data_IF_071581263549
#
_entry.id   IF_071581263549
#
_cell.length_a   1.000
_cell.length_b   1.000
_cell.length_c   1.000
_cell.angle_alpha   90.00
_cell.angle_beta   90.00
_cell.angle_gamma   90.00
#
_symmetry.space_group_name_H-M   'P 1'
#
loop_
_entity.id
_entity.type
_entity.pdbx_description
1 polymer ?
#
# COMPACT_ATOMS: atom_id res chain seq x y z
N UNK A 1 -21.47 33.76 -14.61
CA UNK A 1 -22.39 32.87 -15.51
C UNK A 1 -22.39 32.96 -16.99
N UNK A 2 -22.48 34.48 -17.26
CA UNK A 2 -22.65 34.71 -19.03
C UNK A 2 -21.50 34.06 -19.70
N UNK A 3 -20.96 34.15 -19.64
CA UNK A 3 -19.80 33.54 -20.53
C UNK A 3 -19.89 31.38 -20.59
N UNK A 4 -20.34 31.14 -19.52
CA UNK A 4 -21.23 29.75 -19.41
C UNK A 4 -22.13 29.45 -20.62
N UNK A 5 -23.06 30.46 -20.30
CA UNK A 5 -24.50 30.43 -20.79
C UNK A 5 -24.35 30.65 -22.61
N UNK A 6 -23.18 30.67 -23.18
CA UNK A 6 -23.00 31.11 -24.63
C UNK A 6 -21.94 29.94 -25.01
N UNK A 7 -21.95 28.52 -24.05
CA UNK A 7 -20.85 27.82 -24.39
C UNK A 7 -22.26 26.35 -24.71
N UNK A 8 -23.00 26.27 -23.58
CA UNK A 8 -23.74 25.21 -23.41
C UNK A 8 -25.19 25.11 -24.22
N UNK A 9 -25.79 23.75 -24.68
CA UNK A 9 -26.66 23.81 -25.34
C UNK A 9 -28.01 24.69 -24.98
N UNK A 10 -29.02 25.13 -25.76
CA UNK A 10 -30.55 26.00 -25.42
C UNK A 10 -31.14 25.02 -24.40
N UNK A 11 -31.33 23.98 -24.72
CA UNK A 11 -31.99 22.92 -23.76
C UNK A 11 -31.86 23.06 -22.09
N UNK A 12 -30.10 23.47 -21.55
CA UNK A 12 -30.22 24.24 -20.04
C UNK A 12 -31.00 24.93 -20.15
N UNK A 13 -31.65 25.67 -20.52
CA UNK A 13 -31.94 27.12 -20.46
C UNK A 13 -33.71 26.65 -19.82
N UNK A 14 -33.87 25.91 -20.04
CA UNK A 14 -35.25 24.93 -19.52
C UNK A 14 -35.38 24.21 -18.64
N UNK A 15 -34.43 23.76 -17.83
CA UNK A 15 -34.00 23.08 -17.00
C UNK A 15 -34.12 24.07 -15.69
N UNK A 16 -34.67 23.62 -14.01
CA UNK A 16 -35.12 23.95 -12.85
C UNK A 16 -33.39 24.72 -12.46
N UNK A 17 -33.87 25.74 -11.84
CA UNK A 17 -33.10 26.39 -11.52
C UNK A 17 -31.63 26.00 -10.87
N UNK A 18 -31.83 24.99 -10.02
CA UNK A 18 -31.17 23.82 -8.80
C UNK A 18 -30.30 23.05 -9.96
N UNK A 19 -30.86 22.47 -10.63
CA UNK A 19 -29.90 21.89 -12.13
C UNK A 19 -28.99 22.85 -12.25
N UNK A 20 -29.51 24.06 -13.29
CA UNK A 20 -29.09 24.68 -13.92
C UNK A 20 -27.50 25.30 -12.79
N UNK A 21 -27.60 25.35 -11.59
CA UNK A 21 -26.42 25.19 -10.90
C UNK A 21 -25.66 24.61 -10.79
N UNK A 22 -26.34 23.68 -10.02
CA UNK A 22 -25.44 22.27 -10.42
C UNK A 22 -24.01 21.79 -11.79
N UNK A 23 -25.17 21.84 -13.05
CA UNK A 23 -24.53 21.34 -13.82
C UNK A 23 -23.45 22.73 -14.10
N UNK A 24 -23.56 24.11 -14.05
CA UNK A 24 -22.28 25.16 -13.82
C UNK A 24 -21.41 25.03 -13.00
N UNK A 25 -21.99 24.53 -11.73
CA UNK A 25 -20.50 24.30 -10.94
C UNK A 25 -19.78 22.96 -11.21
N UNK A 26 -20.53 22.42 -11.83
CA UNK A 26 -19.72 20.90 -12.40
C UNK A 26 -18.93 21.50 -13.57
N UNK A 27 -19.39 22.26 -14.37
CA UNK A 27 -18.55 22.87 -15.35
C UNK A 27 -17.10 23.48 -14.71
N UNK A 28 -17.56 24.42 -13.82
CA UNK A 28 -16.83 25.17 -13.55
C UNK A 28 -15.19 24.60 -12.45
N UNK A 29 -15.46 23.64 -12.04
CA UNK A 29 -15.07 22.53 -11.38
C UNK A 29 -13.78 21.90 -12.25
N UNK A 30 -15.00 21.12 -12.95
CA UNK A 30 -14.15 20.09 -14.11
C UNK A 30 -13.20 20.57 -15.39
N UNK A 31 -14.64 21.87 -16.28
CA UNK A 31 -13.84 21.86 -17.53
C UNK A 31 -13.34 23.25 -17.57
N UNK A 32 -13.68 24.68 -16.82
CA UNK A 32 -13.16 25.73 -16.56
C UNK A 32 -11.90 25.83 -16.47
N UNK A 33 -11.17 26.80 -17.75
CA UNK A 33 -10.10 26.98 -17.43
C UNK A 33 -9.03 25.70 -17.33
N UNK A 34 -9.19 24.26 -18.01
CA UNK A 34 -8.90 22.93 -18.54
C UNK A 34 -8.73 22.57 -17.05
N UNK A 35 -9.29 22.92 -15.56
CA UNK A 35 -9.02 21.92 -14.75
C UNK A 35 -8.76 20.47 -14.34
N UNK A 36 -10.05 19.69 -15.45
CA UNK A 36 -9.30 18.42 -15.44
C UNK A 36 -8.33 18.30 -15.61
N UNK A 37 -7.49 18.76 -16.17
CA UNK A 37 -6.27 18.37 -16.38
C UNK A 37 -5.20 18.11 -14.75
N UNK A 38 -5.76 19.28 -13.35
CA UNK A 38 -5.08 18.66 -12.53
C UNK A 38 -5.68 17.50 -11.90
N UNK A 39 -6.91 17.39 -12.06
CA UNK A 39 -7.53 15.84 -12.03
C UNK A 39 -7.00 14.79 -12.72
N UNK A 40 -6.33 14.99 -13.93
CA UNK A 40 -5.61 14.01 -14.50
C UNK A 40 -4.20 13.90 -14.19
N UNK A 41 -3.65 15.05 -13.40
CA UNK A 41 -2.27 15.06 -13.04
C UNK A 41 -2.30 14.48 -11.48
N UNK A 42 -3.06 14.90 -10.81
CA UNK A 42 -3.84 14.33 -9.58
C UNK A 42 -3.55 12.77 -9.29
N UNK A 43 -4.47 12.30 -10.26
CA UNK A 43 -4.77 11.02 -10.84
C UNK A 43 -3.53 10.08 -10.80
N UNK A 44 -2.08 10.33 -12.13
CA UNK A 44 -1.29 10.17 -12.33
C UNK A 44 -0.70 9.84 -11.05
N UNK A 45 -0.25 10.98 -10.27
CA UNK A 45 0.43 11.31 -9.27
C UNK A 45 0.03 9.58 -8.36
N UNK A 46 -1.03 10.27 -7.67
CA UNK A 46 -1.91 8.58 -6.76
C UNK A 46 -1.63 7.33 -7.31
N UNK A 47 -1.66 7.04 -8.21
CA UNK A 47 -1.48 5.69 -9.34
C UNK A 47 0.37 5.64 -9.01
N UNK A 48 0.91 6.26 -9.45
CA UNK A 48 2.66 5.95 -9.29
C UNK A 48 2.91 6.19 -7.96
N UNK A 49 2.17 6.47 -6.69
CA UNK A 49 2.54 6.26 -5.42
C UNK A 49 1.84 4.79 -4.43
N UNK A 50 0.34 4.89 -5.37
CA UNK A 50 0.07 3.36 -5.07
C UNK A 50 0.88 2.12 -5.41
N UNK A 51 1.30 2.49 -6.81
CA UNK A 51 2.05 1.11 -7.52
C UNK A 51 3.40 1.16 -6.81
N UNK A 52 3.80 2.06 -6.10
CA UNK A 52 5.32 2.23 -5.94
C UNK A 52 5.23 1.73 -4.35
N UNK A 53 4.27 2.35 -3.76
CA UNK A 53 4.22 1.44 -2.10
C UNK A 53 3.69 0.14 -2.04
N UNK A 54 3.19 -0.40 -3.16
CA UNK A 54 2.69 -1.36 -3.46
C UNK A 54 3.72 -2.97 -3.31
N UNK A 55 4.64 -2.30 -4.31
CA UNK A 55 5.85 -3.04 -4.76
C UNK A 55 6.57 -3.31 -3.59
N UNK A 56 6.94 -1.94 -3.36
CA UNK A 56 7.79 -2.10 -1.89
C UNK A 56 6.67 -2.78 -1.18
N UNK A 57 6.23 -2.43 -0.69
CA UNK A 57 5.07 -3.50 0.77
C UNK A 57 5.22 -4.83 0.71
N UNK A 58 5.01 -5.24 -0.73
CA UNK A 58 4.96 -6.57 -0.94
C UNK A 58 6.55 -7.47 -0.63
N UNK A 59 7.57 -6.40 -1.39
CA UNK A 59 9.21 -7.13 -0.93
C UNK A 59 9.50 -6.74 0.57
N UNK A 60 8.94 -5.80 1.23
CA UNK A 60 9.27 -5.99 2.50
C UNK A 60 8.53 -6.92 3.31
N UNK A 61 6.84 -7.33 3.13
CA UNK A 61 6.11 -8.12 3.52
C UNK A 61 6.35 -9.40 3.42
N UNK A 62 7.01 -9.77 1.94
CA UNK A 62 7.55 -11.23 1.59
C UNK A 62 9.10 -11.56 2.67
N UNK A 63 9.76 -10.87 2.63
CA UNK A 63 11.21 -10.66 3.24
C UNK A 63 10.86 -11.10 4.71
N UNK A 64 9.99 -10.24 5.62
CA UNK A 64 9.83 -10.80 6.91
C UNK A 64 8.58 -11.75 7.19
N UNK A 65 7.43 -12.11 6.36
CA UNK A 65 7.19 -13.31 6.41
C UNK A 65 7.83 -14.56 6.34
N UNK A 66 8.75 -14.50 5.30
CA UNK A 66 9.91 -15.39 5.54
C UNK A 66 10.88 -15.61 6.16
N UNK A 67 11.76 -15.11 7.03
CA UNK A 67 11.93 -14.68 8.18
C UNK A 67 11.20 -15.31 9.45
N UNK A 68 9.81 -14.97 9.46
CA UNK A 68 9.13 -15.08 10.65
C UNK A 68 8.72 -16.70 10.58
N UNK A 69 8.33 -17.06 9.21
CA UNK A 69 7.67 -18.50 8.99
C UNK A 69 9.34 -19.40 9.36
N UNK A 70 10.17 -18.91 8.88
CA UNK A 70 11.85 -19.60 9.31
C UNK A 70 12.01 -19.83 10.74
N UNK A 71 11.49 -19.04 11.15
CA UNK A 71 12.15 -19.17 13.27
C UNK A 71 10.74 -19.96 13.63
N UNK A 72 9.47 -19.69 13.37
CA UNK A 72 8.19 -20.35 13.64
C UNK A 72 8.19 -21.96 13.57
N UNK A 73 8.70 -22.80 12.16
CA UNK A 73 9.06 -23.94 11.72
C UNK A 73 10.17 -24.91 12.04
N UNK A 74 11.15 -23.84 13.07
CA UNK A 74 12.08 -24.57 13.78
C UNK A 74 11.61 -25.38 14.51
N UNK A 75 11.99 -26.71 14.93
CA UNK A 75 11.54 -27.56 16.42
C UNK A 75 12.68 -26.69 17.44
N UNK A 76 12.09 -27.10 18.56
CA UNK A 76 13.16 -26.35 19.94
C UNK A 76 14.12 -27.30 19.79
N UNK A 77 15.81 -26.85 19.78
CA UNK A 77 16.91 -26.69 20.27
C UNK A 77 17.82 -26.48 19.21
N UNK A 78 17.15 -26.12 18.26
CA UNK A 78 18.53 -25.87 16.92
C UNK A 78 18.21 -24.20 16.32
N UNK A 79 18.33 -23.58 18.02
CA UNK A 79 18.00 -22.27 17.19
C UNK A 79 19.22 -21.49 16.70
N UNK A 80 19.47 -20.60 15.43
CA UNK A 80 20.81 -19.83 15.05
C UNK A 80 20.03 -18.37 15.54
N UNK A 81 21.13 -17.86 16.52
CA UNK A 81 21.13 -16.85 17.26
C UNK A 81 20.86 -15.51 16.06
N UNK A 82 21.25 -16.09 14.78
CA UNK A 82 21.17 -14.96 13.65
C UNK A 82 19.18 -14.83 13.53
N UNK A 83 18.69 -15.99 13.90
CA UNK A 83 17.62 -16.03 13.39
C UNK A 83 16.51 -15.69 14.44
N UNK A 84 17.05 -15.40 15.56
CA UNK A 84 16.18 -15.48 16.85
C UNK A 84 16.64 -13.69 16.68
N UNK A 85 17.51 -13.36 16.44
CA UNK A 85 17.66 -11.21 16.64
C UNK A 85 16.81 -11.00 15.28
N UNK A 86 17.25 -11.92 14.05
CA UNK A 86 16.31 -11.18 13.45
C UNK A 86 14.73 -10.99 13.52
N UNK A 87 14.41 -12.64 13.42
CA UNK A 87 12.81 -12.58 13.88
C UNK A 87 12.70 -11.55 15.35
N UNK A 88 13.22 -10.83 16.60
CA UNK A 88 12.97 -10.10 17.17
C UNK A 88 12.98 -8.60 16.49
N UNK A 89 13.86 -8.36 15.76
CA UNK A 89 13.69 -7.01 14.83
C UNK A 89 12.49 -6.67 14.13
N UNK A 90 11.72 -8.18 13.28
CA UNK A 90 10.38 -7.89 12.44
C UNK A 90 9.55 -7.95 13.46
N UNK A 91 9.59 -8.69 14.59
CA UNK A 91 8.31 -8.26 15.89
C UNK A 91 8.56 -7.15 16.49
N UNK A 92 9.50 -6.37 16.65
CA UNK A 92 9.81 -4.85 16.91
C UNK A 92 9.50 -4.10 16.06
N UNK A 93 9.79 -4.18 14.70
CA UNK A 93 9.05 -3.42 13.35
C UNK A 93 7.40 -3.78 13.47
N UNK A 94 6.94 -4.63 13.08
CA UNK A 94 5.50 -4.99 12.89
C UNK A 94 5.01 -4.65 14.02
N UNK A 95 5.43 -4.64 15.24
CA UNK A 95 4.44 -3.62 16.58
C UNK A 95 4.88 -2.55 16.98
N UNK A 96 5.94 -1.61 16.14
CA UNK A 96 5.68 -0.19 16.01
C UNK A 96 4.62 0.33 14.98
N UNK A 97 4.88 -0.28 13.47
CA UNK A 97 3.96 0.17 12.73
C UNK A 97 2.76 -0.27 12.95
N UNK A 98 2.26 -1.32 12.75
CA UNK A 98 1.30 -1.56 13.52
C UNK A 98 0.02 -0.98 14.20
N UNK A 99 0.95 -0.57 15.24
CA UNK A 99 0.39 0.09 16.68
C UNK A 99 0.63 1.63 16.73
N UNK A 100 1.22 2.26 15.35
CA UNK A 100 0.92 3.61 15.33
C UNK A 100 0.10 4.07 14.32
N UNK A 101 -0.57 5.06 14.02
CA UNK A 101 -1.34 5.37 12.92
C UNK A 101 -1.19 6.17 11.98
N UNK A 102 -1.64 5.24 10.70
CA UNK A 102 -0.40 5.94 9.81
C UNK A 102 -0.40 7.10 9.40
N UNK A 103 -1.08 8.11 9.63
CA UNK A 103 -1.25 9.83 9.50
C UNK A 103 -0.08 10.13 10.43
N UNK A 104 0.05 9.99 11.63
CA UNK A 104 1.42 10.11 12.45
C UNK A 104 2.15 9.57 11.47
N UNK A 105 2.56 8.41 10.85
CA UNK A 105 3.87 7.85 10.46
C UNK A 105 4.39 8.87 8.69
N UNK A 106 3.00 8.96 8.52
CA UNK A 106 3.48 10.28 6.99
C UNK A 106 3.58 11.60 7.83
N UNK A 107 3.06 12.05 8.67
CA UNK A 107 3.80 13.02 9.82
C UNK A 107 5.01 13.30 9.56
N UNK A 108 5.72 12.33 10.70
CA UNK A 108 6.67 12.01 11.19
C UNK A 108 7.70 11.90 9.64
N UNK A 109 7.67 11.24 8.78
CA UNK A 109 8.54 10.80 7.79
C UNK A 109 8.27 12.35 7.09
N UNK A 110 7.41 13.00 6.73
CA UNK A 110 7.28 14.31 5.84
C UNK A 110 8.29 15.29 6.42
N UNK A 111 7.67 15.74 7.75
CA UNK A 111 8.38 16.66 8.84
C UNK A 111 9.50 16.50 9.41
N UNK A 112 10.00 15.52 9.61
CA UNK A 112 10.89 15.31 11.14
C UNK A 112 12.18 14.53 9.99
N UNK A 113 12.03 13.61 9.38
CA UNK A 113 13.01 12.43 8.79
C UNK A 113 13.62 13.06 7.04
N UNK A 114 12.60 13.03 6.32
CA UNK A 114 12.47 13.13 4.76
C UNK A 114 12.85 14.67 4.56
N UNK A 115 11.56 15.50 5.18
CA UNK A 115 11.94 16.74 4.77
C UNK A 115 11.78 17.39 3.11
N UNK A 116 10.82 16.51 2.38
CA UNK A 116 10.70 16.77 1.52
C UNK A 116 10.61 18.36 0.29
N UNK A 117 11.73 18.81 -0.63
CA UNK A 117 11.77 19.44 -0.41
C UNK A 117 11.03 20.15 -2.03
N UNK A 118 10.85 18.94 -2.49
CA UNK A 118 10.20 19.07 -4.10
C UNK A 118 9.00 18.27 -4.20
N UNK A 119 8.48 18.56 -5.40
CA UNK A 119 6.97 17.53 -5.18
C UNK A 119 7.82 15.91 -5.86
N UNK A 120 8.63 15.55 -6.23
CA UNK A 120 9.15 14.23 -6.71
C UNK A 120 9.71 13.83 -4.82
N UNK A 121 10.61 14.58 -4.58
CA UNK A 121 10.65 14.18 -3.43
C UNK A 121 9.27 13.52 -2.27
N UNK A 122 8.42 14.46 -2.30
CA UNK A 122 7.31 14.37 -1.70
C UNK A 122 6.43 13.00 -1.92
N UNK A 123 6.74 12.75 -3.20
CA UNK A 123 6.15 11.65 -4.07
C UNK A 123 7.00 10.15 -3.37
N UNK A 124 8.35 9.90 -3.05
CA UNK A 124 9.09 9.12 -2.89
C UNK A 124 8.78 9.32 -0.99
N UNK A 125 8.41 10.11 -0.63
CA UNK A 125 8.43 10.00 0.73
C UNK A 125 7.15 9.53 1.01
N UNK A 126 6.06 9.59 0.45
CA UNK A 126 4.62 9.31 -0.45
C UNK A 126 5.01 6.81 -0.15
N UNK A 127 5.27 7.04 -0.78
CA UNK A 127 5.59 5.91 -2.01
C UNK A 127 6.69 4.78 -0.53
N UNK A 128 7.51 5.28 0.63
CA UNK A 128 8.61 5.06 1.23
C UNK A 128 7.68 4.60 2.62
N UNK A 129 6.45 5.62 2.81
CA UNK A 129 5.95 5.65 3.72
C UNK A 129 5.05 4.53 4.06
N UNK A 130 4.19 4.77 2.73
CA UNK A 130 2.98 4.00 2.48
C UNK A 130 3.75 2.27 2.52
N UNK A 131 4.73 2.15 1.54
CA UNK A 131 5.82 0.64 1.50
C UNK A 131 5.27 0.15 2.49
N UNK A 132 6.43 1.04 3.46
CA UNK A 132 6.71 0.83 4.92
C UNK A 132 5.69 0.01 5.77
N UNK A 133 4.80 0.85 5.75
CA UNK A 133 3.11 0.77 6.46
C UNK A 133 2.58 -0.83 5.68
N UNK A 134 2.38 -0.52 4.51
CA UNK A 134 2.14 -1.59 3.77
C UNK A 134 2.86 -3.10 4.39
N UNK A 135 3.79 -3.07 3.91
CA UNK A 135 4.82 -4.34 4.49
C UNK A 135 4.71 -4.81 5.73
N UNK A 136 4.43 -4.15 6.77
CA UNK A 136 3.82 -4.59 8.11
C UNK A 136 1.93 -5.47 7.98
N UNK A 137 1.27 -5.24 7.34
CA UNK A 137 0.38 -5.52 7.13
C UNK A 137 0.53 -7.19 5.88
N UNK A 138 1.06 -6.87 4.89
CA UNK A 138 1.52 -7.98 3.94
C UNK A 138 1.94 -9.26 4.89
N UNK A 139 3.25 -8.80 5.33
CA UNK A 139 4.13 -9.69 6.16
C UNK A 139 2.63 -10.84 7.05
N UNK A 140 1.91 -10.23 7.94
CA UNK A 140 1.46 -11.26 8.58
C UNK A 140 0.01 -11.74 7.84
N UNK A 141 -0.02 -11.21 7.01
CA UNK A 141 -1.63 -11.82 5.90
C UNK A 141 -0.29 -13.22 5.20
N UNK A 142 0.91 -12.93 4.61
CA UNK A 142 1.61 -13.72 3.85
C UNK A 142 2.06 -15.18 5.17
N UNK A 143 2.43 -14.26 6.07
CA UNK A 143 2.85 -15.59 7.52
C UNK A 143 1.48 -16.18 8.03
N UNK A 144 0.13 -16.07 7.63
CA UNK A 144 -0.84 -16.22 8.01
C UNK A 144 -1.18 -17.10 7.23
N UNK A 145 -1.33 -17.45 5.94
CA UNK A 145 -1.30 -18.15 4.67
C UNK A 145 -0.63 -18.83 4.80
N UNK A 146 0.74 -18.77 5.43
CA UNK A 146 1.68 -20.21 4.87
C UNK A 146 1.55 -20.83 6.23
N UNK A 147 1.06 -20.61 7.57
CA UNK A 147 0.76 -21.14 8.89
C UNK A 147 -0.42 -22.18 8.78
N UNK A 148 -1.43 -21.20 7.56
CA UNK A 148 -2.73 -21.88 7.09
C UNK A 148 -2.77 -23.64 6.67
N UNK A 149 -1.51 -23.77 6.12
CA UNK A 149 -1.21 -25.37 5.23
C UNK A 149 -0.87 -26.03 6.45
N UNK A 150 -1.68 -27.19 6.88
CA UNK A 150 -1.40 -28.09 7.65
C UNK A 150 -0.32 -28.77 7.60
N UNK A 151 0.74 -28.92 8.85
CA UNK A 151 1.50 -30.32 9.03
C UNK A 151 1.27 -31.45 8.41
N UNK A 152 0.65 -32.09 8.74
CA UNK A 152 0.18 -33.03 7.72
C UNK A 152 0.23 -32.95 6.04
N UNK A 153 0.41 -31.81 5.57
CA UNK A 153 0.40 -31.56 4.10
C UNK A 153 2.04 -32.29 3.74
N UNK A 154 3.24 -31.07 4.57
CA UNK A 154 4.27 -31.22 4.73
C UNK A 154 5.11 -32.38 4.69
N UNK A 155 4.20 -33.19 5.58
CA UNK A 155 4.74 -34.48 6.29
C UNK A 155 4.40 -35.56 5.17
N UNK A 156 3.36 -35.39 4.01
CA UNK A 156 3.19 -36.26 2.83
C UNK A 156 3.80 -35.61 1.60
N UNK A 157 4.24 -34.26 1.90
CA UNK A 157 5.02 -34.34 0.72
C UNK A 157 6.61 -34.55 1.18
N UNK A 158 7.32 -34.87 2.62
CA UNK A 158 8.06 -35.53 2.69
C UNK A 158 8.11 -36.80 2.38
N UNK A 159 7.25 -37.54 2.34
CA UNK A 159 6.51 -38.86 2.55
C UNK A 159 7.04 -39.67 1.39
N UNK A 160 6.74 -38.66 -0.02
CA UNK A 160 6.85 -38.44 -1.34
C UNK A 160 8.15 -38.36 -2.01
N UNK A 161 9.56 -37.66 -1.01
CA UNK A 161 10.32 -37.19 -1.06
C UNK A 161 11.36 -36.57 -1.73
N UNK A 162 9.81 -34.71 -1.31
CA UNK A 162 9.61 -33.65 -2.01
C UNK A 162 10.83 -32.70 -0.56
N UNK A 163 11.40 -31.80 -1.67
CA UNK A 163 11.80 -30.93 -0.36
C UNK A 163 10.92 -30.01 -0.09
N UNK A 164 11.27 -29.01 1.09
CA UNK A 164 10.53 -28.03 1.72
C UNK A 164 10.08 -27.04 0.72
N UNK A 165 10.65 -26.62 -0.30
CA UNK A 165 10.70 -26.23 -1.34
C UNK A 165 8.97 -26.24 -2.71
N UNK A 166 9.75 -27.52 -2.96
CA UNK A 166 8.72 -28.65 -3.30
C UNK A 166 7.17 -28.21 -3.29
N UNK A 167 7.00 -28.74 -1.72
CA UNK A 167 5.71 -29.25 -1.29
C UNK A 167 4.87 -27.97 -0.79
N UNK A 168 5.99 -26.42 -0.97
CA UNK A 168 5.29 -25.42 -0.76
C UNK A 168 5.04 -24.81 -2.19
N UNK A 169 5.09 -25.33 -2.82
CA UNK A 169 5.17 -24.96 -4.61
C UNK A 169 3.45 -25.85 -5.01
N UNK A 170 3.24 -26.49 -4.45
CA UNK A 170 2.26 -28.18 -5.00
C UNK A 170 1.18 -27.31 -4.09
#
# INVERSE_FOLDING_TARGET
MDQWLQIVPAWIYDLPSGLRTLLYQLYQTFIAADRWKWFANGLKITFAVTIGALILGVIIGMVIAVIRTAHDSRRAGKGSIILNILNAVCKLYLTIIRGTPMMVQLLIMGFVIMVPKDDTARMVCGIVTLGINSGAYVAEIVRGGLMSVGAGQMEAGRSLGLNYGQTMWL
#
